data_IF_088758459335
#
_entry.id   IF_088758459335
#
_cell.length_a   1.000
_cell.length_b   1.000
_cell.length_c   1.000
_cell.angle_alpha   90.00
_cell.angle_beta   90.00
_cell.angle_gamma   90.00
#
_symmetry.space_group_name_H-M   'P 1'
#
loop_
_entity.id
_entity.type
_entity.pdbx_description
1 polymer ?
#
# COMPACT_ATOMS: atom_id res chain seq x y z
N UNK A 1 23.40 42.44 28.85
CA UNK A 1 22.07 43.08 28.34
C UNK A 1 22.00 42.64 27.25
N UNK A 2 21.72 41.53 27.02
CA UNK A 2 21.13 41.25 25.11
C UNK A 2 19.27 41.00 24.78
N UNK A 3 19.17 42.10 24.24
CA UNK A 3 17.78 41.90 23.64
C UNK A 3 17.00 40.76 23.02
N UNK A 4 16.36 39.99 23.38
CA UNK A 4 15.52 39.16 22.56
C UNK A 4 14.45 39.83 21.67
N UNK A 5 14.51 39.89 20.71
CA UNK A 5 13.41 40.06 19.53
C UNK A 5 12.44 39.02 19.16
N UNK A 6 11.45 38.93 19.18
CA UNK A 6 10.01 38.03 18.87
C UNK A 6 9.88 38.39 18.04
N UNK A 7 9.62 37.41 16.94
CA UNK A 7 8.75 38.19 16.09
C UNK A 7 7.07 37.83 15.99
N UNK A 8 6.70 38.79 15.51
CA UNK A 8 5.13 39.02 15.04
C UNK A 8 4.36 38.02 14.39
N UNK A 9 3.09 37.92 14.86
CA UNK A 9 2.03 36.82 14.55
C UNK A 9 1.11 37.65 13.35
N UNK A 10 0.85 36.75 12.66
CA UNK A 10 0.51 37.41 11.45
C UNK A 10 -1.17 37.49 11.49
N UNK A 11 -2.14 38.71 11.25
CA UNK A 11 -3.46 38.27 11.62
C UNK A 11 -4.35 37.64 10.65
N UNK A 12 -5.43 37.30 10.99
CA UNK A 12 -6.58 36.42 10.61
C UNK A 12 -7.34 37.35 9.60
N UNK A 13 -7.90 37.29 8.79
CA UNK A 13 -9.06 37.74 7.90
C UNK A 13 -10.01 37.82 8.07
N UNK A 14 -11.34 38.87 8.26
CA UNK A 14 -12.26 38.86 8.57
C UNK A 14 -13.13 38.31 7.91
N UNK A 15 -14.26 37.76 8.13
CA UNK A 15 -15.95 37.19 7.04
C UNK A 15 -16.71 38.17 6.75
N UNK A 16 -16.61 38.10 5.24
CA UNK A 16 -17.43 38.73 4.62
C UNK A 16 -18.91 38.40 4.56
N UNK A 17 -19.91 39.45 5.24
CA UNK A 17 -21.56 39.10 5.61
C UNK A 17 -21.87 39.37 4.25
N UNK A 18 -23.06 38.16 3.95
CA UNK A 18 -23.54 37.97 3.01
C UNK A 18 -24.95 38.74 3.70
N UNK A 19 -25.47 39.31 2.42
CA UNK A 19 -26.51 40.35 2.48
C UNK A 19 -27.52 39.46 2.16
N UNK A 20 -28.56 39.45 3.19
CA UNK A 20 -29.86 38.72 3.03
C UNK A 20 -31.23 39.19 2.17
N UNK A 21 -31.47 38.71 0.79
CA UNK A 21 -32.22 39.32 0.19
C UNK A 21 -34.00 38.76 0.64
N UNK A 22 -34.55 39.10 0.79
CA UNK A 22 -36.40 39.02 0.90
C UNK A 22 -36.61 38.93 0.08
N UNK A 23 -37.27 38.45 -0.82
CA UNK A 23 -38.11 38.44 -1.74
C UNK A 23 -39.63 38.11 -0.96
N UNK A 24 -40.60 38.86 -1.12
CA UNK A 24 -41.97 38.25 -0.66
C UNK A 24 -42.72 37.86 -1.86
N UNK A 25 -42.93 36.84 -1.88
CA UNK A 25 -44.18 36.10 -3.14
C UNK A 25 -45.57 36.00 -2.30
N UNK A 26 -46.24 36.82 -3.30
CA UNK A 26 -48.24 36.96 -2.44
C UNK A 26 -48.48 35.24 -2.70
N UNK A 27 -49.43 34.96 -1.51
CA UNK A 27 -50.75 34.01 -1.46
C UNK A 27 -52.04 34.41 -2.56
N UNK A 28 -51.62 33.05 -3.41
CA UNK A 28 -53.22 32.88 -4.27
C UNK A 28 -53.69 31.72 -3.62
N UNK A 29 -54.69 31.75 -2.82
CA UNK A 29 -55.45 30.96 -2.11
C UNK A 29 -56.35 30.04 -3.38
N UNK A 30 -56.07 29.14 -3.73
CA UNK A 30 -56.76 27.92 -4.91
C UNK A 30 -56.86 26.96 -3.86
N UNK A 31 -58.78 26.77 -3.58
CA UNK A 31 -58.82 25.48 -2.95
C UNK A 31 -59.29 24.00 -4.11
N UNK A 32 -57.90 23.11 -4.13
CA UNK A 32 -58.35 22.22 -4.47
C UNK A 32 -58.85 21.13 -3.54
N UNK A 33 -59.85 20.30 -4.16
CA UNK A 33 -60.34 19.29 -3.21
C UNK A 33 -59.31 17.70 -3.48
N UNK A 34 -58.45 17.44 -2.45
CA UNK A 34 -58.28 16.23 -2.89
C UNK A 34 -58.77 15.05 -2.38
N UNK A 35 -58.82 13.80 -3.13
CA UNK A 35 -58.84 12.66 -2.90
C UNK A 35 -58.29 12.21 -1.79
N UNK A 36 -58.92 10.97 -1.03
CA UNK A 36 -58.14 10.24 0.06
C UNK A 36 -56.81 9.76 -0.19
N UNK A 37 -55.89 10.26 -0.07
CA UNK A 37 -54.57 9.63 -0.77
C UNK A 37 -54.19 8.18 0.07
N UNK A 38 -53.62 6.87 -0.88
CA UNK A 38 -53.03 6.18 -0.54
C UNK A 38 -51.66 6.49 0.48
N UNK A 39 -51.58 6.34 1.95
CA UNK A 39 -49.99 6.87 2.38
C UNK A 39 -49.12 6.11 1.41
N UNK A 40 -48.50 6.52 0.77
CA UNK A 40 -47.09 5.84 0.37
C UNK A 40 -46.43 5.71 1.66
N UNK A 41 -45.96 4.25 1.74
CA UNK A 41 -44.84 4.13 3.06
C UNK A 41 -43.40 4.44 2.45
N UNK A 42 -42.81 5.47 3.59
CA UNK A 42 -41.37 6.05 2.81
C UNK A 42 -40.57 5.18 2.93
N UNK A 43 -39.74 4.60 1.60
CA UNK A 43 -38.79 3.64 1.63
C UNK A 43 -38.03 4.51 2.88
N UNK A 44 -37.88 2.93 3.70
CA UNK A 44 -36.83 3.34 5.58
C UNK A 44 -35.40 3.10 4.22
N UNK A 45 -34.96 4.51 4.87
CA UNK A 45 -33.75 4.76 4.83
C UNK A 45 -32.93 3.54 5.56
N UNK A 46 -32.18 2.85 4.91
CA UNK A 46 -31.61 2.14 5.30
C UNK A 46 -29.97 2.85 5.94
N UNK A 47 -30.06 3.31 7.43
CA UNK A 47 -28.54 4.36 7.70
C UNK A 47 -27.38 4.41 6.88
N UNK A 48 -26.99 4.66 5.79
CA UNK A 48 -25.64 4.62 5.01
C UNK A 48 -24.53 4.44 5.99
N UNK A 49 -24.55 4.89 7.31
CA UNK A 49 -23.65 4.88 8.25
C UNK A 49 -23.38 3.32 9.16
N UNK A 50 -24.10 2.33 8.97
CA UNK A 50 -24.25 1.08 9.61
C UNK A 50 -23.19 0.08 8.64
N UNK A 51 -22.90 0.64 7.33
CA UNK A 51 -22.52 0.11 6.31
C UNK A 51 -20.60 0.42 6.46
N UNK A 52 -21.02 1.45 6.68
CA UNK A 52 -19.53 2.16 6.89
C UNK A 52 -18.81 1.38 8.04
N UNK A 53 -19.55 1.19 9.30
CA UNK A 53 -19.23 0.67 10.54
C UNK A 53 -18.53 -0.74 10.50
N UNK A 54 -18.67 -1.14 9.47
CA UNK A 54 -18.65 -2.47 9.17
C UNK A 54 -17.76 -3.17 7.82
N UNK A 55 -17.52 -2.05 7.77
CA UNK A 55 -16.40 -2.41 6.44
C UNK A 55 -14.81 -2.84 6.55
N UNK A 56 -15.10 -4.07 6.16
CA UNK A 56 -13.63 -4.86 6.66
C UNK A 56 -12.15 -4.23 5.13
N UNK A 57 -11.27 -4.29 5.71
CA UNK A 57 -10.20 -3.89 5.05
C UNK A 57 -8.68 -4.37 5.18
N UNK A 58 -8.01 -4.18 3.92
CA UNK A 58 -6.28 -4.79 4.51
C UNK A 58 -5.80 -4.20 2.88
N UNK A 59 -4.49 -4.88 2.82
CA UNK A 59 -3.51 -4.38 1.67
C UNK A 59 -2.00 -4.60 2.14
N UNK A 60 -1.55 -5.10 0.63
CA UNK A 60 -0.06 -5.05 1.13
C UNK A 60 0.34 -4.72 -0.62
N UNK A 61 1.87 -4.49 -0.64
CA UNK A 61 2.30 -4.39 -1.75
C UNK A 61 3.20 -5.89 -1.58
N UNK A 62 3.28 -6.71 -2.85
CA UNK A 62 4.04 -8.22 -2.99
C UNK A 62 4.65 -7.97 -4.55
N UNK A 63 6.14 -8.39 -4.10
CA UNK A 63 6.69 -9.03 -4.88
C UNK A 63 6.08 -9.80 -6.19
N UNK A 64 6.14 -9.82 -7.54
CA UNK A 64 6.06 -11.12 -8.48
C UNK A 64 6.90 -11.94 -7.99
N UNK A 65 5.73 -13.06 -7.53
CA UNK A 65 6.69 -14.86 -7.18
C UNK A 65 7.32 -15.10 -5.71
N UNK A 66 6.80 -13.70 -4.65
CA UNK A 66 6.82 -13.44 -3.47
C UNK A 66 5.62 -13.83 -2.17
N UNK A 67 5.66 -14.22 -1.28
CA UNK A 67 4.90 -14.06 -0.58
C UNK A 67 4.68 -13.17 0.18
N UNK A 68 3.57 -12.64 0.82
CA UNK A 68 3.67 -11.02 1.64
C UNK A 68 2.25 -11.47 2.19
N UNK A 69 1.96 -10.26 3.62
CA UNK A 69 0.96 -10.38 4.40
C UNK A 69 0.23 -9.35 4.56
N UNK A 70 -0.94 -9.80 4.27
CA UNK A 70 -2.54 -9.01 3.66
C UNK A 70 -3.10 -9.40 5.76
N UNK A 71 -3.24 -7.97 6.24
CA UNK A 71 -4.48 -7.85 7.54
C UNK A 71 -5.10 -7.57 6.87
N UNK A 72 -6.34 -7.87 7.75
CA UNK A 72 -7.50 -7.72 7.20
C UNK A 72 -8.11 -6.99 8.77
N UNK A 73 -8.30 -6.21 8.79
CA UNK A 73 -8.98 -5.72 10.27
C UNK A 73 -10.43 -4.91 9.72
N UNK A 74 -10.86 -3.23 10.63
CA UNK A 74 -12.38 -2.70 10.59
C UNK A 74 -13.24 -3.25 11.16
N UNK A 75 -13.39 -4.38 11.80
CA UNK A 75 -14.48 -4.70 12.39
C UNK A 75 -15.14 -4.46 13.70
N UNK A 76 -16.10 -3.56 13.61
CA UNK A 76 -16.21 -2.79 14.80
C UNK A 76 -17.70 -3.14 15.59
N UNK A 77 -18.48 -4.35 14.94
CA UNK A 77 -19.67 -4.88 15.48
C UNK A 77 -19.37 -5.75 16.99
N UNK A 78 -20.49 -6.29 17.39
CA UNK A 78 -20.63 -7.47 18.46
C UNK A 78 -19.63 -8.30 18.56
N UNK A 79 -19.21 -8.54 19.13
CA UNK A 79 -18.60 -10.63 19.68
C UNK A 79 -19.43 -11.36 19.12
N UNK A 80 -19.24 -12.05 18.18
CA UNK A 80 -19.61 -13.45 17.21
C UNK A 80 -18.89 -14.91 18.17
N UNK A 81 -19.96 -15.48 18.43
CA UNK A 81 -20.05 -16.91 19.03
C UNK A 81 -18.87 -17.67 18.40
N UNK A 82 -18.46 -18.85 18.78
CA UNK A 82 -17.89 -20.26 18.13
C UNK A 82 -18.68 -20.34 16.64
N UNK A 83 -18.34 -21.04 15.69
CA UNK A 83 -18.61 -21.22 14.58
C UNK A 83 -18.33 -19.87 13.91
N UNK A 84 -18.45 -18.85 14.08
CA UNK A 84 -18.29 -17.94 13.75
C UNK A 84 -17.64 -17.41 12.31
N UNK A 85 -16.82 -16.91 11.15
CA UNK A 85 -15.73 -17.33 10.19
C UNK A 85 -15.37 -15.85 9.46
N UNK A 86 -14.01 -15.88 9.24
CA UNK A 86 -13.94 -14.74 8.34
C UNK A 86 -12.73 -15.26 6.76
N UNK A 87 -13.57 -15.01 5.63
CA UNK A 87 -12.95 -15.46 4.74
C UNK A 87 -12.43 -14.37 3.98
N UNK A 88 -11.69 -14.80 3.04
CA UNK A 88 -10.91 -13.97 2.60
C UNK A 88 -10.99 -14.59 1.09
N UNK A 89 -11.14 -13.96 -0.09
CA UNK A 89 -11.03 -14.49 -1.80
C UNK A 89 -9.69 -13.75 -2.08
N UNK A 90 -8.81 -14.80 -2.73
CA UNK A 90 -7.69 -13.99 -3.43
C UNK A 90 -7.96 -12.91 -4.51
N UNK A 91 -7.03 -12.18 -4.46
CA UNK A 91 -7.33 -10.89 -5.89
C UNK A 91 -6.72 -12.27 -7.23
N UNK A 92 -7.20 -11.84 -8.41
CA UNK A 92 -6.88 -12.35 -9.64
C UNK A 92 -5.49 -12.21 -10.13
N UNK A 93 -4.71 -13.15 -10.27
CA UNK A 93 -3.45 -13.20 -9.91
C UNK A 93 -2.65 -13.28 -8.68
N UNK A 94 -2.96 -13.69 -7.94
CA UNK A 94 -2.52 -14.12 -6.03
C UNK A 94 -2.93 -15.09 -5.78
N UNK A 95 -2.54 -15.88 -4.80
CA UNK A 95 -3.54 -17.47 -4.02
C UNK A 95 -3.02 -16.77 -2.79
N UNK A 96 -3.97 -17.55 -2.06
CA UNK A 96 -3.78 -17.69 -0.31
C UNK A 96 -3.20 -19.10 -0.12
N UNK A 97 -1.40 -18.80 0.40
CA UNK A 97 -0.78 -19.44 1.06
C UNK A 97 -0.98 -20.14 2.19
N UNK A 98 -1.42 -19.25 3.07
CA UNK A 98 -1.21 -19.26 4.68
C UNK A 98 -2.44 -18.91 5.68
N UNK A 99 -2.74 -19.08 6.50
CA UNK A 99 -3.35 -18.62 7.95
C UNK A 99 -2.89 -18.65 9.27
N UNK A 100 -1.76 -17.54 9.51
CA UNK A 100 -0.78 -17.78 10.28
C UNK A 100 -1.62 -17.88 11.69
N UNK A 101 -2.35 -17.17 12.08
CA UNK A 101 -3.58 -17.54 13.34
C UNK A 101 -4.15 -18.86 13.04
N UNK A 102 -3.81 -19.92 12.41
CA UNK A 102 -4.03 -21.37 12.53
C UNK A 102 -3.69 -21.55 14.15
N UNK A 103 -4.87 -22.18 15.16
CA UNK A 103 -4.35 -23.00 16.40
C UNK A 103 -4.06 -21.80 17.54
N UNK A 104 -3.93 -20.51 17.01
CA UNK A 104 -3.66 -19.17 18.17
C UNK A 104 -4.86 -18.41 18.21
N UNK A 105 -5.22 -18.46 19.28
CA UNK A 105 -6.39 -17.23 19.87
C UNK A 105 -7.59 -17.95 19.29
N UNK A 106 -7.65 -19.28 19.54
CA UNK A 106 -8.82 -19.72 19.64
C UNK A 106 -9.65 -19.73 18.09
N UNK A 107 -8.55 -19.36 17.20
CA UNK A 107 -9.27 -19.64 15.50
C UNK A 107 -8.47 -20.29 14.87
N UNK A 108 -9.46 -21.48 14.16
CA UNK A 108 -8.27 -22.62 13.18
C UNK A 108 -8.78 -21.85 11.69
N UNK A 109 -7.30 -22.56 11.37
CA UNK A 109 -7.11 -21.77 9.94
C UNK A 109 -7.46 -22.80 8.80
N UNK A 110 -7.62 -22.46 7.53
CA UNK A 110 -7.76 -23.09 6.68
C UNK A 110 -7.57 -22.41 5.12
N UNK A 111 -7.20 -23.23 4.07
CA UNK A 111 -6.69 -22.28 2.65
C UNK A 111 -7.25 -24.05 1.65
N UNK A 112 -7.77 -22.90 0.95
CA UNK A 112 -8.51 -23.88 -0.46
C UNK A 112 -7.14 -24.76 -1.06
N UNK A 113 -7.41 -25.97 -1.65
CA UNK A 113 -6.25 -26.65 -2.10
C UNK A 113 -5.77 -25.92 -3.65
N UNK A 114 -6.46 -24.76 -4.21
CA UNK A 114 -6.29 -24.00 -5.14
C UNK A 114 -5.60 -23.03 -4.95
N UNK A 115 -5.52 -22.34 -4.05
CA UNK A 115 -5.33 -21.22 -2.50
C UNK A 115 -6.20 -19.98 -3.12
N UNK A 116 -7.50 -20.27 -3.89
CA UNK A 116 -8.97 -19.22 -4.40
C UNK A 116 -8.82 -18.50 -3.16
N UNK A 117 -8.97 -19.10 -2.09
CA UNK A 117 -9.20 -18.33 -0.44
C UNK A 117 -8.68 -18.84 0.67
N UNK A 118 -8.84 -18.29 1.73
CA UNK A 118 -8.12 -18.72 3.56
C UNK A 118 -9.61 -18.43 4.30
N UNK A 119 -9.69 -18.91 5.41
CA UNK A 119 -10.66 -18.52 6.05
C UNK A 119 -9.70 -18.76 7.68
N UNK A 120 -10.27 -18.06 8.79
CA UNK A 120 -10.25 -18.50 9.60
C UNK A 120 -12.01 -18.70 10.58
N UNK A 121 -12.37 -20.35 11.39
CA UNK A 121 -12.88 -20.13 11.87
C UNK A 121 -12.86 -19.87 13.31
N UNK A 122 -14.00 -19.08 13.86
CA UNK A 122 -13.89 -18.85 15.35
C UNK A 122 -13.93 -20.57 16.48
N UNK A 123 -13.37 -21.04 17.39
CA UNK A 123 -13.27 -22.26 17.56
C UNK A 123 -13.97 -22.06 19.45
N UNK A 124 -13.60 -20.95 20.01
CA UNK A 124 -13.94 -21.40 21.39
C UNK A 124 -14.87 -20.50 21.57
N UNK A 125 -15.49 -21.27 22.76
CA UNK A 125 -16.96 -20.97 23.58
C UNK A 125 -17.00 -19.61 23.97
N UNK A 126 -15.93 -19.30 24.05
CA UNK A 126 -16.22 -17.29 25.23
C UNK A 126 -16.18 -16.53 24.23
N UNK A 127 -17.36 -15.51 24.05
CA UNK A 127 -17.92 -14.16 23.15
C UNK A 127 -16.67 -13.44 23.44
N UNK A 128 -16.05 -13.38 24.54
CA UNK A 128 -15.08 -12.13 24.59
C UNK A 128 -13.95 -12.23 23.66
N UNK A 129 -13.82 -11.22 22.86
CA UNK A 129 -12.39 -10.84 21.92
C UNK A 129 -12.19 -11.28 20.70
N UNK A 130 -13.69 -12.04 20.56
CA UNK A 130 -13.50 -12.75 18.82
C UNK A 130 -13.93 -11.87 18.03
N UNK A 131 -13.21 -11.62 17.06
CA UNK A 131 -13.14 -10.58 15.77
C UNK A 131 -12.95 -8.95 15.88
N UNK A 132 -13.66 -8.61 16.90
CA UNK A 132 -13.39 -7.27 17.06
C UNK A 132 -12.17 -6.62 17.75
N UNK A 133 -11.81 -5.58 16.68
CA UNK A 133 -10.62 -4.90 16.68
C UNK A 133 -9.52 -5.54 16.51
N UNK A 134 -9.70 -6.98 15.80
CA UNK A 134 -8.63 -7.23 15.46
C UNK A 134 -8.11 -7.22 14.25
N UNK A 135 -6.76 -8.13 13.61
CA UNK A 135 -6.35 -8.13 12.64
C UNK A 135 -5.88 -9.51 11.96
N UNK A 136 -6.45 -9.99 11.31
CA UNK A 136 -6.44 -10.96 10.96
C UNK A 136 -5.59 -11.04 9.59
N UNK A 137 -3.99 -12.07 9.52
CA UNK A 137 -3.22 -12.01 8.78
C UNK A 137 -3.37 -13.18 7.69
N UNK A 138 -4.02 -12.67 6.45
CA UNK A 138 -3.38 -14.18 5.17
C UNK A 138 -2.09 -13.89 4.53
N UNK A 139 -1.33 -14.72 4.12
CA UNK A 139 -0.60 -14.77 3.35
C UNK A 139 -0.40 -15.11 2.18
N UNK A 140 -0.26 -13.92 1.17
CA UNK A 140 -0.70 -14.19 -0.31
C UNK A 140 0.52 -14.14 -0.93
N UNK A 141 0.67 -15.32 -2.08
CA UNK A 141 1.61 -15.46 -2.78
C UNK A 141 1.18 -14.81 -4.43
N UNK A 142 1.90 -13.87 -4.99
CA UNK A 142 1.24 -13.13 -6.15
C UNK A 142 2.56 -13.84 -7.64
N UNK A 143 1.47 -14.14 -8.71
CA UNK A 143 2.03 -14.88 -9.85
C UNK A 143 3.60 -14.46 -10.14
N UNK A 144 4.43 -15.15 -10.45
CA UNK A 144 5.92 -14.62 -11.26
C UNK A 144 5.38 -13.80 -12.10
N UNK A 145 4.80 -13.63 -13.07
CA UNK A 145 4.28 -12.77 -14.66
C UNK A 145 3.76 -11.44 -14.35
N UNK A 146 3.21 -11.35 -12.93
CA UNK A 146 2.38 -10.53 -12.59
C UNK A 146 3.29 -9.01 -12.96
N UNK A 147 3.40 -7.93 -13.47
CA UNK A 147 3.40 -6.16 -13.62
C UNK A 147 4.00 -5.40 -12.62
N UNK A 148 5.04 -5.33 -12.48
CA UNK A 148 4.79 -4.29 -10.88
C UNK A 148 4.06 -3.08 -10.88
N UNK A 149 3.03 -2.25 -9.81
CA UNK A 149 2.97 -1.25 -9.88
C UNK A 149 0.78 -1.98 -10.79
N UNK A 150 0.82 -2.97 -10.77
CA UNK A 150 -0.37 -3.48 -11.09
C UNK A 150 -1.49 -3.87 -9.80
N UNK A 151 -2.41 -3.16 -9.68
CA UNK A 151 -3.44 -3.31 -8.69
C UNK A 151 -4.56 -4.66 -8.55
N UNK A 152 -4.26 -5.66 -7.82
CA UNK A 152 -5.01 -6.66 -8.66
C UNK A 152 -6.61 -6.71 -8.31
N UNK A 153 -7.63 -7.46 -9.00
CA UNK A 153 -8.82 -6.87 -8.76
C UNK A 153 -9.36 -8.08 -8.39
N UNK A 154 -10.43 -8.26 -7.43
CA UNK A 154 -11.37 -8.88 -6.84
C UNK A 154 -10.89 -9.51 -5.07
N UNK A 155 -10.07 -8.88 -4.68
CA UNK A 155 -10.10 -9.50 -3.25
C UNK A 155 -11.36 -8.93 -2.77
N UNK A 156 -11.97 -10.43 -1.85
CA UNK A 156 -13.53 -9.86 -1.52
C UNK A 156 -12.86 -10.56 0.32
N UNK A 157 -13.62 -10.10 1.52
CA UNK A 157 -13.45 -10.49 2.81
C UNK A 157 -14.87 -10.58 2.90
N UNK A 158 -15.27 -11.17 3.87
CA UNK A 158 -16.82 -11.92 4.32
C UNK A 158 -16.69 -12.07 5.28
N UNK A 159 -16.74 -11.71 6.61
CA UNK A 159 -17.61 -12.19 8.23
C UNK A 159 -18.40 -12.73 8.64
N UNK A 160 -19.06 -13.78 8.90
CA UNK A 160 -20.36 -14.56 8.72
C UNK A 160 -20.09 -15.03 10.21
N UNK A 161 -21.22 -14.70 11.04
CA UNK A 161 -21.73 -15.70 12.25
C UNK A 161 -21.57 -16.87 11.94
N UNK A 162 -21.98 -17.67 13.07
CA UNK A 162 -22.39 -19.39 13.35
C UNK A 162 -23.66 -19.81 12.15
N UNK A 163 -24.14 -19.17 12.35
CA UNK A 163 -25.48 -19.49 11.26
C UNK A 163 -25.43 -19.05 9.66
N UNK A 164 -24.17 -18.78 9.79
CA UNK A 164 -23.78 -18.10 7.92
C UNK A 164 -24.40 -16.23 7.94
N UNK A 165 -25.12 -15.99 8.83
CA UNK A 165 -25.36 -14.42 8.38
C UNK A 165 -24.47 -13.79 8.07
N UNK A 166 -24.00 -13.11 7.00
CA UNK A 166 -23.04 -11.60 6.87
C UNK A 166 -23.36 -10.72 8.13
N UNK A 167 -21.79 -10.69 8.45
CA UNK A 167 -22.15 -9.43 9.89
C UNK A 167 -21.03 -8.17 9.18
N UNK A 168 -19.98 -8.66 8.67
CA UNK A 168 -19.37 -7.58 7.69
C UNK A 168 -18.54 -7.63 6.39
N UNK A 169 -18.43 -6.65 5.05
CA UNK A 169 -18.02 -7.76 4.36
C UNK A 169 -16.71 -6.08 3.81
N UNK A 170 -16.14 -6.04 2.65
CA UNK A 170 -15.37 -5.47 2.45
C UNK A 170 -14.32 -5.63 1.33
N UNK A 171 -12.92 -5.40 1.40
CA UNK A 171 -12.13 -5.70 0.22
C UNK A 171 -10.75 -5.37 0.69
N UNK A 172 -9.79 -6.04 -0.09
CA UNK A 172 -8.42 -5.75 0.14
C UNK A 172 -8.07 -5.55 -1.33
N UNK A 173 -6.71 -4.49 -0.26
CA UNK A 173 -5.68 -3.91 -1.58
C UNK A 173 -4.51 -4.30 -2.14
N UNK A 174 -4.48 -5.14 -2.93
CA UNK A 174 -2.73 -5.99 -3.08
C UNK A 174 -2.78 -5.42 -4.65
N UNK A 175 -1.39 -4.49 -4.26
CA UNK A 175 -0.73 -4.19 -5.37
C UNK A 175 1.01 -4.98 -5.75
N UNK A 176 1.01 -4.92 -6.85
CA UNK A 176 2.19 -5.47 -7.41
C UNK A 176 3.18 -4.76 -7.43
N UNK A 177 4.60 -5.34 -5.84
CA UNK A 177 5.74 -4.68 -6.31
C UNK A 177 6.68 -4.60 -6.86
N UNK A 178 7.76 -4.35 -7.17
CA UNK A 178 9.43 -4.35 -7.81
C UNK A 178 9.95 -5.06 -7.11
N UNK A 179 10.67 -6.48 -7.65
CA UNK A 179 12.41 -6.31 -6.99
C UNK A 179 13.33 -5.18 -7.28
N UNK A 180 14.16 -5.10 -5.91
CA UNK A 180 14.98 -3.98 -5.98
C UNK A 180 15.71 -4.55 -7.07
N UNK A 181 16.53 -3.17 -7.91
CA UNK A 181 17.67 -3.11 -9.00
C UNK A 181 19.08 -3.94 -7.83
N UNK A 182 19.73 -4.53 -8.68
CA UNK A 182 21.11 -4.76 -8.29
C UNK A 182 22.07 -3.88 -8.94
N UNK A 183 23.25 -3.83 -8.45
CA UNK A 183 24.62 -2.96 -8.99
C UNK A 183 25.35 -4.38 -9.21
N UNK A 184 25.93 -4.46 -10.42
CA UNK A 184 26.62 -5.94 -10.23
C UNK A 184 27.98 -4.92 -10.52
N UNK A 185 28.45 -3.74 -11.49
CA UNK A 185 29.27 -3.33 -11.71
C UNK A 185 29.52 -1.46 -10.84
N UNK A 186 30.34 -1.73 -10.32
CA UNK A 186 31.43 -2.41 -10.02
C UNK A 186 31.13 -3.34 -8.99
N UNK A 187 31.92 -4.77 -9.13
CA UNK A 187 31.51 -5.39 -7.79
C UNK A 187 31.70 -5.21 -6.38
N UNK A 188 31.18 -5.56 -5.76
CA UNK A 188 31.74 -5.54 -3.96
C UNK A 188 33.23 -5.95 -3.87
N UNK A 189 33.83 -5.19 -3.45
CA UNK A 189 35.34 -5.03 -2.64
C UNK A 189 36.37 -4.91 -3.55
N UNK A 190 35.85 -4.21 -5.10
CA UNK A 190 36.94 -4.34 -6.13
C UNK A 190 37.27 -2.71 -6.02
N UNK A 191 38.67 -2.42 -6.83
CA UNK A 191 39.21 -1.14 -6.90
C UNK A 191 39.09 -0.70 -8.36
N UNK A 192 38.41 0.53 -8.62
CA UNK A 192 38.28 0.96 -10.06
C UNK A 192 38.47 2.60 -10.05
N UNK A 193 38.17 2.97 -11.40
CA UNK A 193 38.65 4.60 -11.51
C UNK A 193 37.80 5.26 -10.82
N UNK A 194 37.62 6.87 -10.78
CA UNK A 194 36.55 7.56 -10.48
C UNK A 194 35.93 7.83 -11.51
N UNK A 195 35.78 7.17 -12.63
CA UNK A 195 34.88 7.33 -14.03
C UNK A 195 33.95 6.61 -13.96
N UNK A 196 34.13 5.33 -13.46
CA UNK A 196 33.82 3.60 -14.07
C UNK A 196 32.49 3.63 -13.98
N UNK A 197 32.29 2.94 -15.08
CA UNK A 197 30.55 2.92 -15.70
C UNK A 197 29.95 2.04 -14.53
N UNK A 198 28.43 2.37 -13.87
CA UNK A 198 28.07 1.34 -13.19
C UNK A 198 26.61 0.89 -13.71
N UNK A 199 27.03 -0.21 -14.02
CA UNK A 199 25.72 -0.95 -14.38
C UNK A 199 25.13 -2.25 -13.49
N UNK A 200 24.17 -2.81 -13.84
CA UNK A 200 23.59 -3.90 -13.19
C UNK A 200 22.07 -4.68 -13.85
N UNK A 201 21.22 -4.98 -12.79
CA UNK A 201 19.94 -5.41 -13.48
C UNK A 201 18.58 -4.82 -12.96
N UNK A 202 17.67 -4.49 -13.56
CA UNK A 202 16.60 -3.85 -12.60
C UNK A 202 15.17 -4.70 -13.52
N UNK A 203 14.14 -4.40 -13.20
CA UNK A 203 12.77 -4.84 -14.34
C UNK A 203 13.03 -3.55 -15.34
N UNK A 204 12.90 -4.79 -16.36
CA UNK A 204 12.77 -3.89 -17.73
C UNK A 204 11.84 -2.79 -18.07
N UNK A 205 12.09 -1.51 -18.24
CA UNK A 205 11.63 -0.09 -18.46
C UNK A 205 11.65 0.60 -17.33
N UNK A 206 12.45 -0.04 -15.94
CA UNK A 206 12.65 1.05 -15.03
C UNK A 206 13.50 1.75 -15.06
N UNK A 207 12.93 3.09 -14.38
CA UNK A 207 13.97 4.01 -14.28
C UNK A 207 14.85 3.87 -12.73
N UNK A 208 15.87 3.71 -13.26
CA UNK A 208 17.09 3.55 -11.91
C UNK A 208 18.31 4.48 -12.04
N UNK A 209 18.33 4.98 -10.01
CA UNK A 209 18.68 5.96 -10.23
C UNK A 209 19.86 5.37 -8.87
N UNK A 210 21.05 5.82 -9.03
CA UNK A 210 22.39 5.31 -7.86
C UNK A 210 22.46 6.70 -6.90
N UNK A 211 22.83 6.22 -5.67
CA UNK A 211 22.88 7.81 -5.11
C UNK A 211 24.09 6.67 -4.24
N UNK A 212 24.67 7.61 -3.47
CA UNK A 212 25.90 7.69 -2.52
C UNK A 212 25.50 7.52 -1.21
N UNK A 213 26.17 7.15 -0.30
CA UNK A 213 25.78 6.73 1.00
C UNK A 213 25.35 7.89 2.12
N UNK A 214 25.41 8.97 0.97
CA UNK A 214 24.73 10.24 1.78
C UNK A 214 23.50 10.85 0.92
N UNK A 215 23.21 10.08 0.37
CA UNK A 215 21.83 10.31 -0.56
C UNK A 215 22.13 11.33 -1.53
N UNK A 216 22.96 11.35 -2.22
CA UNK A 216 23.25 12.22 -3.16
C UNK A 216 23.31 11.49 -4.64
N UNK A 217 22.43 11.63 -5.59
CA UNK A 217 22.58 11.30 -6.74
C UNK A 217 23.81 11.13 -7.56
N UNK A 218 24.14 9.94 -7.67
CA UNK A 218 25.47 10.17 -8.52
C UNK A 218 25.27 9.28 -10.06
N UNK A 219 24.02 9.13 -10.63
CA UNK A 219 23.73 8.96 -12.17
C UNK A 219 22.55 8.43 -12.04
N UNK A 220 22.29 8.46 -13.48
CA UNK A 220 20.23 7.25 -13.50
C UNK A 220 20.67 7.16 -15.03
N UNK A 221 19.67 6.29 -14.64
CA UNK A 221 19.11 5.22 -16.46
C UNK A 221 18.08 4.56 -16.73
N UNK A 222 17.75 3.84 -17.73
CA UNK A 222 16.50 3.00 -17.57
C UNK A 222 17.03 1.85 -18.02
N UNK A 223 16.21 0.88 -17.22
CA UNK A 223 16.62 -0.35 -17.64
C UNK A 223 16.20 -1.20 -19.12
N UNK A 224 16.94 -1.80 -20.02
CA UNK A 224 16.27 -2.39 -21.27
C UNK A 224 15.46 -3.59 -21.18
N UNK A 225 15.06 -3.69 -22.08
CA UNK A 225 14.28 -5.23 -22.66
C UNK A 225 14.99 -6.57 -21.64
N UNK A 226 16.02 -6.39 -22.07
CA UNK A 226 16.59 -7.62 -21.27
C UNK A 226 17.06 -7.04 -19.18
N UNK A 227 16.56 -6.16 -18.92
CA UNK A 227 16.63 -5.96 -17.47
C UNK A 227 18.20 -5.41 -17.13
N UNK A 228 18.74 -5.50 -18.59
CA UNK A 228 20.33 -4.62 -18.16
C UNK A 228 20.42 -3.34 -17.74
N UNK A 229 20.96 -2.46 -17.26
CA UNK A 229 20.89 -0.86 -16.75
C UNK A 229 22.14 -0.58 -17.15
N UNK A 230 22.88 0.88 -16.86
CA UNK A 230 23.99 1.27 -16.95
C UNK A 230 23.60 3.13 -16.85
N UNK A 231 24.66 3.61 -16.12
CA UNK A 231 24.93 4.57 -16.06
C UNK A 231 26.33 5.25 -16.28
N UNK A 232 27.16 6.61 -16.17
CA UNK A 232 28.42 6.65 -15.70
C UNK A 232 27.92 7.97 -14.88
N UNK A 233 28.72 8.46 -14.00
CA UNK A 233 28.79 9.38 -12.54
C UNK A 233 28.48 10.89 -13.22
N UNK A 234 28.04 11.19 -12.74
CA UNK A 234 27.75 12.81 -13.46
C UNK A 234 29.15 13.66 -13.17
N UNK A 235 29.77 13.19 -11.81
CA UNK A 235 31.08 13.76 -11.41
C UNK A 235 31.85 12.70 -10.82
N UNK A 236 32.68 12.93 -11.18
CA UNK A 236 33.98 11.30 -10.90
C UNK A 236 33.66 11.40 -9.10
N UNK A 237 34.07 9.99 -9.13
CA UNK A 237 33.85 9.38 -7.70
C UNK A 237 34.93 9.30 -6.87
N UNK A 238 34.90 9.89 -5.60
CA UNK A 238 35.71 10.07 -4.53
C UNK A 238 36.44 9.23 -4.50
N UNK A 239 38.45 9.69 -4.39
CA UNK A 239 39.10 8.67 -3.84
C UNK A 239 38.94 7.82 -2.93
N UNK A 240 39.35 6.33 -2.58
CA UNK A 240 39.00 6.05 -1.16
C UNK A 240 37.84 4.60 -1.42
N UNK A 241 37.55 4.95 -0.10
CA UNK A 241 36.09 3.80 -0.10
C UNK A 241 34.60 4.71 -0.42
N UNK A 242 33.93 3.98 -0.61
CA UNK A 242 32.66 4.08 -1.95
C UNK A 242 31.09 3.17 -1.08
N UNK A 243 30.50 3.58 -0.92
CA UNK A 243 29.05 3.00 -0.84
C UNK A 243 28.43 3.33 -1.97
N UNK A 244 27.28 3.04 -2.24
CA UNK A 244 26.75 3.16 -3.50
C UNK A 244 25.02 2.44 -3.36
N UNK A 245 24.19 2.54 -3.47
CA UNK A 245 23.11 1.97 -3.67
C UNK A 245 22.24 2.01 -5.30
N UNK A 246 21.68 0.99 -5.97
CA UNK A 246 20.56 1.85 -6.71
C UNK A 246 19.03 1.50 -6.09
N UNK A 247 18.44 2.15 -6.29
CA UNK A 247 17.03 2.50 -6.45
C UNK A 247 16.33 2.41 -7.58
N UNK A 248 15.26 2.13 -8.31
CA UNK A 248 14.59 1.84 -9.20
C UNK A 248 12.82 2.33 -9.00
N UNK A 249 12.22 2.29 -9.73
CA UNK A 249 10.47 3.25 -9.89
C UNK A 249 10.03 2.73 -11.25
N UNK A 250 8.76 2.26 -11.46
CA UNK A 250 8.00 1.68 -12.47
C UNK A 250 6.57 1.78 -12.22
N UNK A 251 5.85 2.18 -12.78
CA UNK A 251 4.25 2.31 -12.72
C UNK A 251 3.65 2.55 -11.29
N UNK A 252 4.42 3.90 -10.70
CA UNK A 252 4.35 4.08 -9.56
C UNK A 252 4.91 3.40 -8.06
N UNK A 253 5.31 2.07 -8.40
CA UNK A 253 5.82 1.21 -7.12
C UNK A 253 7.59 1.51 -7.30
N UNK A 254 8.32 1.64 -6.32
CA UNK A 254 9.92 1.46 -6.06
C UNK A 254 10.11 0.11 -4.96
N UNK A 255 11.36 -0.18 -5.59
CA UNK A 255 12.14 -0.70 -4.60
C UNK A 255 13.60 -0.23 -5.25
N UNK A 256 14.77 -0.45 -3.51
CA UNK A 256 16.16 0.01 -3.76
C UNK A 256 16.53 -1.27 -3.35
N UNK A 257 17.97 -1.68 -4.05
CA UNK A 257 18.65 -2.49 -3.90
C UNK A 257 19.34 -2.37 -3.06
N UNK A 258 20.44 -3.91 -2.72
CA UNK A 258 21.35 -3.90 -1.80
C UNK A 258 22.82 -3.11 -2.11
N UNK A 259 22.96 -2.07 -0.87
CA UNK A 259 24.24 -1.43 -1.18
C UNK A 259 25.70 -2.35 -1.72
N UNK A 260 26.30 -1.40 -1.95
CA UNK A 260 27.51 -2.26 -2.75
C UNK A 260 28.69 -0.85 -2.43
N UNK A 261 30.03 -1.84 -1.66
CA UNK A 261 31.09 -1.26 -1.15
C UNK A 261 32.30 -1.49 -1.95
N UNK A 262 32.83 -0.68 -2.46
CA UNK A 262 34.33 -0.69 -3.19
C UNK A 262 35.02 0.49 -3.27
N UNK A 263 36.26 0.39 -3.67
CA UNK A 263 37.29 1.52 -3.76
C UNK A 263 38.09 2.52 -5.03
N UNK A 264 37.64 3.34 -4.92
CA UNK A 264 38.47 4.16 -5.64
C UNK A 264 39.36 4.67 -5.83
N UNK A 265 40.56 4.05 -6.74
CA UNK A 265 41.90 4.63 -6.77
C UNK A 265 41.75 5.97 -7.09
N UNK A 266 42.70 6.37 -6.83
CA UNK A 266 43.45 7.87 -7.11
C UNK A 266 43.61 7.83 -7.99
N UNK A 267 43.56 8.76 -8.95
CA UNK A 267 43.71 9.02 -10.52
C UNK A 267 45.52 9.74 -10.50
N UNK A 268 46.48 9.26 -10.27
CA UNK A 268 47.59 9.80 -10.73
C UNK A 268 47.95 10.77 -11.55
N UNK A 269 47.97 12.31 -11.09
CA UNK A 269 47.82 13.59 -11.92
C UNK A 269 48.98 13.13 -13.17
N UNK A 270 48.42 13.09 -14.58
CA UNK A 270 49.30 13.06 -15.76
C UNK A 270 50.46 13.96 -15.45
N UNK A 271 51.50 13.16 -15.42
CA UNK A 271 53.07 13.36 -15.42
C UNK A 271 53.11 14.88 -16.92
N UNK A 272 52.81 16.13 -16.63
CA UNK A 272 53.03 16.82 -17.60
C UNK A 272 54.18 16.73 -18.34
N UNK A 273 54.44 16.28 -19.83
CA UNK A 273 55.56 15.94 -20.37
C UNK A 273 56.00 17.70 -21.20
#
# INVERSE_FOLDING_TARGET
>A
MTDRVFPRKPSSPTPLRRRLVLLTAALVAGTALLPPGVAAAAPLRTDSWEASARALGGGATIVPGRSGLVRISGYKGAALPAGSSLRLTAPVGARVTETPLADAGGFQGSVTADGTSGSYTYVRDSASGSWKDGGYPFVLTVDERAVPGTRLPGCAVVLTDAGGARRASGSCAVTVGMPGPTLTEPAGGTFVSGAARLAGFSYPGARVSVVDAAEHKVCAGVARIDGTWSCTPDTPLPAGANRLHASAAFNGVSAVGEDVDFTVTAQEPDAAH
#
